data_IF_470164404663
#
_entry.id   IF_470164404663
#
_cell.length_a   1.000
_cell.length_b   1.000
_cell.length_c   1.000
_cell.angle_alpha   90.00
_cell.angle_beta   90.00
_cell.angle_gamma   90.00
#
_symmetry.space_group_name_H-M   'P 1'
#
loop_
_entity.id
_entity.type
_entity.pdbx_description
1 polymer ?
#
# COMPACT_ATOMS: atom_id res chain seq x y z
N UNK A 1 -78.36 3.01 -10.40
CA UNK A 1 -78.67 3.54 -12.05
C UNK A 1 -78.01 4.48 -12.19
N UNK A 2 -77.11 4.35 -13.46
CA UNK A 2 -76.29 5.39 -14.10
C UNK A 2 -74.94 5.92 -13.53
N UNK A 3 -73.83 5.58 -13.64
CA UNK A 3 -72.89 5.49 -14.87
C UNK A 3 -73.05 7.08 -15.43
N UNK A 4 -71.41 7.83 -15.61
CA UNK A 4 -70.95 8.56 -16.81
C UNK A 4 -69.38 8.77 -16.49
N UNK A 5 -68.71 8.52 -17.14
CA UNK A 5 -67.49 8.21 -17.67
C UNK A 5 -67.03 10.04 -18.42
N UNK A 6 -66.02 10.47 -17.80
CA UNK A 6 -65.13 11.49 -18.95
C UNK A 6 -63.95 11.17 -18.55
N UNK A 7 -63.25 11.16 -19.40
CA UNK A 7 -61.96 10.87 -19.59
C UNK A 7 -61.58 12.53 -20.15
N UNK A 8 -60.27 12.57 -19.94
CA UNK A 8 -59.29 13.73 -21.03
C UNK A 8 -57.48 13.60 -20.20
N UNK A 9 -57.02 12.79 -20.92
CA UNK A 9 -55.80 13.43 -21.52
C UNK A 9 -54.57 13.83 -20.84
N UNK A 10 -53.49 13.05 -20.69
CA UNK A 10 -51.73 13.04 -20.41
C UNK A 10 -51.29 13.97 -21.32
N UNK A 11 -50.90 15.14 -20.97
CA UNK A 11 -49.99 15.80 -21.92
C UNK A 11 -48.75 15.45 -21.33
N UNK A 12 -47.63 15.44 -22.29
CA UNK A 12 -46.39 15.36 -22.17
C UNK A 12 -45.12 16.41 -22.18
N UNK A 13 -45.00 16.76 -21.25
CA UNK A 13 -43.85 18.36 -21.16
C UNK A 13 -42.69 17.51 -21.66
N UNK A 14 -42.15 18.06 -22.88
CA UNK A 14 -40.74 17.47 -23.02
C UNK A 14 -39.40 18.56 -22.56
N UNK A 15 -38.64 18.00 -21.71
CA UNK A 15 -37.43 18.46 -21.27
C UNK A 15 -36.12 18.76 -22.24
N UNK A 16 -36.54 20.43 -22.63
CA UNK A 16 -34.89 20.78 -23.03
C UNK A 16 -33.79 21.25 -22.36
N UNK A 17 -32.88 20.29 -22.94
CA UNK A 17 -31.37 20.76 -22.18
C UNK A 17 -31.14 21.95 -22.44
N UNK A 18 -30.61 22.85 -21.33
CA UNK A 18 -29.84 24.23 -21.18
C UNK A 18 -28.30 24.07 -21.34
N UNK A 19 -27.80 24.39 -22.21
CA UNK A 19 -26.62 24.12 -22.88
C UNK A 19 -25.92 25.23 -21.95
N UNK A 20 -24.92 24.69 -20.56
CA UNK A 20 -24.71 25.58 -19.81
C UNK A 20 -23.31 25.98 -20.63
N UNK A 21 -22.84 27.40 -20.58
CA UNK A 21 -22.10 28.69 -21.45
C UNK A 21 -20.46 28.24 -20.53
N UNK A 22 -19.67 27.82 -21.35
CA UNK A 22 -17.70 27.76 -20.51
C UNK A 22 -17.99 28.99 -20.09
N UNK A 23 -16.82 29.32 -19.36
CA UNK A 23 -15.94 30.78 -18.88
C UNK A 23 -14.89 30.72 -19.65
N UNK A 24 -14.72 32.45 -20.10
CA UNK A 24 -13.55 32.70 -20.60
C UNK A 24 -12.81 32.23 -20.27
N UNK A 25 -11.55 31.88 -21.52
CA UNK A 25 -10.02 31.58 -20.82
C UNK A 25 -9.45 33.36 -20.56
N UNK A 26 -8.84 33.29 -19.10
CA UNK A 26 -7.72 34.42 -19.28
C UNK A 26 -6.42 34.65 -19.61
N UNK A 27 -6.54 35.84 -20.61
CA UNK A 27 -4.77 35.86 -21.31
C UNK A 27 -4.34 36.39 -20.13
N UNK A 28 -2.99 35.09 -19.82
CA UNK A 28 -1.58 35.82 -19.53
C UNK A 28 -0.84 36.32 -20.06
N UNK A 29 -0.38 37.80 -19.61
CA UNK A 29 0.63 38.38 -20.66
C UNK A 29 1.30 38.33 -19.97
N UNK A 30 2.54 37.33 -20.42
CA UNK A 30 3.90 37.30 -20.47
C UNK A 30 5.10 38.48 -20.98
N UNK A 31 5.44 39.47 -20.19
CA UNK A 31 6.69 40.19 -20.49
C UNK A 31 7.23 39.38 -21.05
N UNK A 32 8.29 40.07 -21.73
CA UNK A 32 9.95 39.24 -22.11
C UNK A 32 10.64 40.25 -21.71
N UNK A 33 11.53 40.05 -20.89
CA UNK A 33 12.70 40.09 -20.94
C UNK A 33 14.03 39.48 -21.41
N UNK A 34 14.63 39.81 -22.03
CA UNK A 34 15.74 38.94 -23.25
C UNK A 34 17.35 39.13 -22.55
N UNK A 35 18.35 37.89 -23.06
CA UNK A 35 19.49 38.12 -22.68
C UNK A 35 19.82 37.19 -21.83
N UNK A 36 20.99 36.52 -21.70
CA UNK A 36 22.24 36.37 -22.67
C UNK A 36 22.87 34.53 -22.40
N UNK A 37 23.13 34.20 -24.11
CA UNK A 37 24.10 32.84 -23.76
C UNK A 37 25.37 33.30 -23.31
N UNK A 38 25.80 32.27 -22.72
CA UNK A 38 26.99 32.02 -22.19
C UNK A 38 27.58 30.42 -21.66
N UNK A 39 28.34 30.15 -23.12
CA UNK A 39 29.01 28.90 -22.91
C UNK A 39 30.32 28.98 -22.46
N UNK A 40 30.39 28.10 -21.54
CA UNK A 40 32.30 27.70 -20.84
C UNK A 40 32.38 26.43 -20.25
N UNK A 41 32.96 25.77 -20.96
CA UNK A 41 33.93 24.42 -20.38
C UNK A 41 35.10 24.88 -19.67
N UNK A 42 35.62 23.78 -18.58
CA UNK A 42 36.39 24.30 -17.33
C UNK A 42 37.12 23.01 -16.76
N UNK A 43 37.10 21.85 -17.26
CA UNK A 43 38.29 21.61 -16.91
C UNK A 43 39.59 21.91 -15.64
N UNK A 44 39.94 20.63 -14.46
CA UNK A 44 41.05 20.78 -13.94
C UNK A 44 40.26 20.54 -12.26
N UNK A 45 40.76 19.84 -11.44
CA UNK A 45 42.44 19.24 -11.36
C UNK A 45 43.18 19.33 -10.19
N UNK A 46 43.26 18.55 -9.19
CA UNK A 46 44.11 18.78 -7.73
C UNK A 46 44.29 19.94 -6.69
N UNK A 47 44.00 19.39 -5.68
CA UNK A 47 45.28 18.69 -5.35
C UNK A 47 46.00 19.34 -3.60
N UNK A 48 45.71 18.36 -2.32
CA UNK A 48 46.47 18.62 -1.25
C UNK A 48 46.02 19.33 -0.74
N UNK A 49 47.00 19.55 0.93
CA UNK A 49 47.19 20.29 1.83
C UNK A 49 47.07 20.31 3.00
N UNK A 50 47.07 19.10 3.99
CA UNK A 50 46.71 19.15 5.84
C UNK A 50 48.01 20.70 5.76
N UNK A 51 46.85 20.68 7.06
CA UNK A 51 47.57 22.57 8.07
C UNK A 51 47.11 22.03 9.32
N UNK A 52 48.32 21.64 10.19
CA UNK A 52 48.36 21.10 11.22
C UNK A 52 48.83 22.85 12.06
N UNK A 53 48.57 23.00 12.79
CA UNK A 53 48.78 24.29 14.29
C UNK A 53 48.66 24.03 15.08
N UNK A 54 49.73 24.07 15.97
CA UNK A 54 50.05 23.87 17.49
C UNK A 54 50.24 25.02 18.10
N UNK A 55 50.10 24.46 19.43
CA UNK A 55 51.07 25.49 20.82
C UNK A 55 49.65 25.83 21.80
N UNK A 56 49.16 25.50 22.58
CA UNK A 56 50.63 25.11 24.30
C UNK A 56 49.84 25.55 25.18
N UNK A 57 50.95 25.86 26.46
CA UNK A 57 50.38 24.99 27.34
C UNK A 57 50.41 26.08 29.03
N UNK A 58 49.31 25.35 29.87
CA UNK A 58 50.34 25.16 31.19
C UNK A 58 49.06 24.27 31.87
N UNK A 59 48.84 23.66 32.96
CA UNK A 59 50.06 23.02 34.09
C UNK A 59 49.23 23.83 35.37
N UNK A 60 48.61 23.27 36.72
CA UNK A 60 49.16 22.65 37.40
C UNK A 60 48.31 22.09 38.16
N UNK A 61 48.40 20.85 39.50
CA UNK A 61 48.29 20.32 40.73
C UNK A 61 46.83 19.65 40.98
N UNK A 62 46.64 18.57 41.68
CA UNK A 62 47.51 17.86 42.80
C UNK A 62 46.31 16.82 43.48
N UNK A 63 46.72 15.79 43.52
CA UNK A 63 46.05 14.53 44.77
C UNK A 63 45.08 15.16 45.45
N UNK A 64 44.37 13.32 45.26
CA UNK A 64 44.44 12.69 45.92
C UNK A 64 43.13 11.27 46.31
N UNK A 65 43.93 10.54 46.57
CA UNK A 65 43.19 8.82 46.53
C UNK A 65 41.61 8.46 46.18
N UNK A 66 41.27 7.27 45.35
CA UNK A 66 40.92 6.26 45.77
C UNK A 66 39.35 5.71 45.30
N UNK A 67 39.64 3.97 45.09
CA UNK A 67 38.24 3.37 45.27
C UNK A 67 37.87 3.13 43.95
N UNK A 68 38.31 1.83 43.29
CA UNK A 68 37.51 0.73 42.31
C UNK A 68 36.53 1.10 41.50
N UNK A 69 36.74 1.00 40.63
CA UNK A 69 35.63 0.75 39.40
C UNK A 69 35.41 -0.28 38.39
N UNK A 70 34.84 -1.56 38.89
CA UNK A 70 34.77 -2.80 38.13
C UNK A 70 34.60 -2.65 36.67
N UNK A 71 34.94 -3.41 35.68
CA UNK A 71 35.33 -3.64 34.78
C UNK A 71 33.73 -4.36 33.96
N UNK A 72 32.91 -3.67 33.90
CA UNK A 72 31.13 -4.06 33.49
C UNK A 72 31.57 -4.39 32.04
N UNK A 73 32.05 -5.59 31.44
CA UNK A 73 31.39 -5.46 30.44
C UNK A 73 30.26 -5.99 30.03
N UNK A 74 29.18 -5.28 29.72
CA UNK A 74 27.67 -4.90 29.17
C UNK A 74 27.67 -5.93 27.69
N UNK A 75 27.44 -7.29 27.60
CA UNK A 75 27.23 -7.41 26.50
C UNK A 75 26.24 -7.28 26.03
N UNK A 76 25.67 -6.34 25.51
CA UNK A 76 24.63 -5.51 24.99
C UNK A 76 23.86 -6.88 24.28
N UNK A 77 22.88 -7.44 23.94
CA UNK A 77 22.74 -8.49 22.80
C UNK A 77 21.95 -7.47 22.35
N UNK A 78 23.01 -6.96 20.70
CA UNK A 78 22.24 -6.08 19.56
C UNK A 78 20.76 -6.53 19.31
N UNK A 79 19.66 -5.55 19.68
CA UNK A 79 18.12 -5.63 19.37
C UNK A 79 18.47 -5.91 17.64
N UNK A 80 18.19 -7.03 17.35
CA UNK A 80 17.81 -7.03 15.52
C UNK A 80 16.55 -5.92 15.32
N UNK A 81 17.07 -4.61 14.91
CA UNK A 81 15.82 -3.63 14.87
C UNK A 81 15.39 -4.52 13.56
N UNK A 82 13.92 -4.62 13.40
CA UNK A 82 13.29 -5.51 12.36
C UNK A 82 13.65 -4.32 11.43
N UNK A 83 14.25 -4.05 10.47
CA UNK A 83 13.86 -3.49 9.17
C UNK A 83 12.33 -3.12 8.40
N UNK A 84 12.26 -1.66 9.43
CA UNK A 84 11.52 -1.18 8.79
C UNK A 84 11.18 -0.38 7.63
N UNK A 85 10.56 -1.01 6.63
CA UNK A 85 10.72 -0.66 4.89
C UNK A 85 10.47 0.40 4.74
N UNK A 86 11.64 1.20 4.24
CA UNK A 86 11.26 3.03 4.52
C UNK A 86 10.22 3.05 3.22
N UNK A 87 9.23 3.04 3.52
CA UNK A 87 7.86 3.60 2.93
C UNK A 87 7.86 4.65 2.22
N UNK A 88 7.71 5.30 1.16
CA UNK A 88 7.50 6.37 0.71
C UNK A 88 6.29 7.25 1.48
N UNK A 89 6.09 8.43 1.47
CA UNK A 89 5.57 9.65 2.82
C UNK A 89 4.14 9.15 2.10
N UNK A 90 3.23 9.66 3.20
CA UNK A 90 1.55 9.68 2.62
C UNK A 90 1.34 10.70 1.42
N UNK A 91 0.50 10.07 0.71
CA UNK A 91 0.29 10.83 -0.79
C UNK A 91 -0.95 11.66 -0.06
N UNK A 92 -0.81 12.97 -0.02
CA UNK A 92 -1.03 13.61 -0.64
C UNK A 92 -2.92 14.28 -1.01
N UNK A 93 -3.26 13.19 -2.15
CA UNK A 93 -4.24 14.25 -2.90
C UNK A 93 -5.21 13.63 -1.91
N UNK A 94 -6.31 14.69 -2.81
CA UNK A 94 -7.42 14.81 -2.11
C UNK A 94 -8.77 13.85 -2.24
N UNK A 95 -8.26 12.83 -3.46
CA UNK A 95 -9.34 11.36 -3.54
C UNK A 95 -8.34 10.00 -3.46
N UNK A 96 -7.73 10.12 -2.85
CA UNK A 96 -6.45 9.30 -2.47
C UNK A 96 -7.29 7.23 -2.73
N UNK A 97 -8.11 7.47 -1.95
CA UNK A 97 -8.54 6.44 -1.54
C UNK A 97 -9.99 5.72 -2.78
N UNK A 98 -9.97 6.62 -3.45
CA UNK A 98 -11.60 6.33 -5.01
C UNK A 98 -10.27 5.91 -5.75
N UNK A 99 -8.68 6.25 -5.77
CA UNK A 99 -8.24 5.78 -6.94
C UNK A 99 -7.95 4.52 -7.13
N UNK A 100 -8.30 3.63 -6.19
CA UNK A 100 -8.52 1.85 -6.53
C UNK A 100 -9.63 1.64 -7.64
N UNK A 101 -10.96 2.51 -7.95
CA UNK A 101 -11.75 1.77 -8.37
C UNK A 101 -11.35 2.08 -9.84
N UNK A 102 -10.49 3.23 -10.58
CA UNK A 102 -10.45 4.49 -11.62
C UNK A 102 -8.90 3.68 -12.11
N UNK A 103 -9.46 3.13 -13.73
CA UNK A 103 -7.97 2.36 -14.43
C UNK A 103 -7.70 1.48 -14.17
N UNK A 104 -7.83 0.75 -13.09
CA UNK A 104 -6.59 -0.48 -12.20
C UNK A 104 -6.91 -1.43 -12.89
N UNK A 105 -7.76 -1.79 -13.96
CA UNK A 105 -8.39 -3.01 -14.71
C UNK A 105 -7.39 -3.80 -15.53
N UNK A 106 -7.33 -5.31 -15.47
CA UNK A 106 -5.66 -6.15 -15.84
C UNK A 106 -5.70 -5.58 -17.15
N UNK A 107 -6.51 -5.55 -18.05
CA UNK A 107 -6.28 -4.69 -19.46
C UNK A 107 -5.59 -3.03 -19.64
N UNK A 108 -5.55 -2.86 -18.76
CA UNK A 108 -5.29 -0.84 -18.27
C UNK A 108 -3.96 -1.20 -17.93
N UNK A 109 -3.43 -1.94 -17.02
CA UNK A 109 -2.41 -2.51 -16.31
C UNK A 109 -0.70 -1.82 -16.92
N UNK A 110 -0.89 -2.10 -18.27
CA UNK A 110 0.29 -0.99 -19.08
C UNK A 110 0.47 0.05 -18.45
N UNK A 111 1.04 0.84 -18.06
CA UNK A 111 1.70 2.12 -17.76
C UNK A 111 0.24 3.28 -16.81
N UNK A 112 -0.85 3.54 -16.25
CA UNK A 112 -1.29 4.21 -15.85
C UNK A 112 -1.01 4.57 -14.91
N UNK A 113 0.06 4.40 -13.94
CA UNK A 113 0.40 5.37 -12.85
C UNK A 113 1.71 5.23 -12.75
N UNK A 114 2.38 6.37 -12.79
CA UNK A 114 3.32 6.95 -12.61
C UNK A 114 3.91 6.66 -10.98
N UNK A 115 3.52 6.64 -10.44
CA UNK A 115 3.21 6.21 -8.51
C UNK A 115 2.75 5.10 -7.89
N UNK A 116 3.05 4.26 -6.98
CA UNK A 116 2.28 3.52 -6.32
C UNK A 116 0.67 3.80 -6.11
N UNK A 117 -0.34 2.91 -5.91
CA UNK A 117 -1.30 3.61 -5.36
C UNK A 117 -1.42 3.30 -3.94
N UNK A 118 -1.63 4.19 -3.45
CA UNK A 118 -1.70 4.57 -1.88
C UNK A 118 -3.37 4.31 -1.50
N UNK A 119 -3.23 3.33 -0.51
CA UNK A 119 -4.61 2.99 -0.13
C UNK A 119 -4.67 2.89 1.53
N UNK A 120 -3.40 3.16 2.01
CA UNK A 120 -2.75 2.96 3.27
C UNK A 120 -4.20 3.78 4.26
N UNK A 121 -4.90 3.57 5.29
CA UNK A 121 -5.94 3.99 6.37
C UNK A 121 -7.17 4.15 5.56
N UNK A 122 -7.24 3.77 4.15
CA UNK A 122 -8.57 3.95 3.85
C UNK A 122 -9.52 2.68 4.07
N UNK A 123 -10.43 2.87 3.81
CA UNK A 123 -12.33 2.14 4.64
C UNK A 123 -12.65 1.91 3.92
N UNK A 124 -12.86 0.54 2.97
CA UNK A 124 -14.21 0.07 2.39
C UNK A 124 -14.40 -1.44 2.63
N UNK A 125 -14.91 -1.05 4.07
CA UNK A 125 -15.89 -2.16 4.58
C UNK A 125 -17.29 -2.42 4.58
N UNK A 126 -17.64 -0.65 3.52
CA UNK A 126 -19.20 -1.01 2.82
C UNK A 126 -19.39 -1.75 1.57
N UNK A 127 -20.31 -2.84 2.01
CA UNK A 127 -21.38 -3.85 1.19
C UNK A 127 -21.04 -3.85 -0.65
N UNK A 128 -20.26 -2.30 -0.88
CA UNK A 128 -20.26 -2.17 -2.50
C UNK A 128 -19.02 -1.66 -3.42
N UNK A 129 -18.06 -1.92 -1.90
CA UNK A 129 -16.56 -2.37 -2.38
C UNK A 129 -16.12 -3.61 -3.16
N UNK A 130 -16.26 -3.20 -4.73
CA UNK A 130 -16.51 -3.91 -5.87
C UNK A 130 -14.76 -3.80 -6.51
N UNK A 131 -14.07 -4.54 -6.37
CA UNK A 131 -12.91 -4.34 -6.66
C UNK A 131 -12.20 -5.72 -7.60
N UNK A 132 -13.44 -6.21 -8.19
CA UNK A 132 -13.23 -7.83 -8.99
C UNK A 132 -12.94 -7.31 -9.96
N UNK A 133 -11.79 -8.08 -10.63
CA UNK A 133 -10.49 -8.08 -11.78
C UNK A 133 -10.12 -6.75 -11.69
N UNK A 134 -9.55 -5.53 -10.51
CA UNK A 134 -8.89 -4.95 -10.27
C UNK A 134 -7.43 -5.29 -10.23
N UNK A 135 -6.32 -4.44 -10.40
CA UNK A 135 -4.69 -4.48 -10.41
C UNK A 135 -4.65 -4.24 -9.39
N UNK A 136 -4.46 -4.19 -8.25
CA UNK A 136 -3.51 -3.37 -6.68
C UNK A 136 -2.17 -3.78 -7.15
N UNK A 137 -1.37 -4.15 -8.16
CA UNK A 137 0.02 -3.86 -8.20
C UNK A 137 0.52 -2.92 -7.75
N UNK A 138 1.73 -2.92 -6.89
CA UNK A 138 2.61 -2.20 -6.15
C UNK A 138 1.72 -1.50 -4.88
N UNK A 139 0.45 -2.15 -4.86
CA UNK A 139 -0.70 -1.10 -3.79
C UNK A 139 -0.06 -0.98 -2.43
N UNK A 140 0.13 0.18 -1.67
CA UNK A 140 -0.03 0.35 -0.46
C UNK A 140 -0.87 0.42 0.55
N UNK A 141 -1.16 -0.18 1.26
CA UNK A 141 -2.57 -0.95 1.47
C UNK A 141 -2.52 -1.18 3.25
N UNK A 142 -1.44 -0.22 4.05
CA UNK A 142 -1.34 -0.78 5.93
C UNK A 142 -2.35 -0.19 6.08
N UNK A 143 -2.95 -0.72 7.25
CA UNK A 143 -4.32 -0.58 8.01
C UNK A 143 -5.33 -0.17 7.05
N UNK A 144 -5.35 -0.69 5.67
CA UNK A 144 -6.48 -0.53 5.00
C UNK A 144 -7.64 -1.48 5.69
N UNK A 145 -8.76 -0.68 5.75
CA UNK A 145 -10.19 -1.91 5.45
C UNK A 145 -10.43 -2.23 4.40
N UNK A 146 -10.56 -3.49 3.85
CA UNK A 146 -11.62 -3.86 3.14
C UNK A 146 -12.64 -5.47 3.25
N UNK A 147 -12.90 -5.65 4.79
CA UNK A 147 -14.22 -6.28 5.02
C UNK A 147 -15.09 -6.01 4.69
N UNK A 148 -15.13 -7.31 3.91
CA UNK A 148 -16.86 -7.48 3.01
C UNK A 148 -16.42 -7.56 1.77
N UNK A 149 -15.38 -7.17 1.55
CA UNK A 149 -14.94 -6.49 0.12
C UNK A 149 -15.71 -7.81 -1.02
N UNK A 150 -15.63 -7.37 -2.46
CA UNK A 150 -15.50 -8.49 -3.07
C UNK A 150 -14.20 -8.29 -4.00
N UNK A 151 -13.39 -9.13 -3.83
CA UNK A 151 -12.06 -8.70 -4.43
C UNK A 151 -11.51 -10.17 -5.41
N UNK A 152 -12.64 -10.33 -5.86
CA UNK A 152 -12.33 -12.00 -7.04
C UNK A 152 -11.83 -11.12 -8.01
N UNK A 153 -11.09 -11.87 -8.57
CA UNK A 153 -10.26 -11.77 -9.65
C UNK A 153 -9.61 -10.41 -9.62
N UNK A 154 -8.98 -10.45 -8.53
CA UNK A 154 -8.02 -9.33 -7.78
C UNK A 154 -6.23 -9.89 -8.51
N UNK A 155 -6.02 -9.33 -8.87
CA UNK A 155 -4.49 -8.94 -9.29
C UNK A 155 -3.57 -8.19 -8.14
N UNK A 156 -2.87 -8.90 -7.21
CA UNK A 156 -2.24 -8.24 -6.29
C UNK A 156 -0.75 -8.83 -6.55
N UNK A 157 0.12 -7.88 -7.49
CA UNK A 157 1.62 -8.39 -6.71
C UNK A 157 2.32 -7.32 -6.57
N UNK A 158 3.02 -7.97 -5.88
CA UNK A 158 4.47 -6.62 -4.94
C UNK A 158 3.51 -5.52 -3.77
N UNK A 159 2.82 -6.67 -3.76
CA UNK A 159 1.69 -5.11 -2.74
C UNK A 159 2.11 -4.96 -1.21
N UNK A 160 1.36 -4.15 -0.27
CA UNK A 160 2.05 -4.26 0.84
C UNK A 160 0.56 -3.99 1.88
N UNK A 161 0.72 -4.76 2.53
CA UNK A 161 -0.72 -4.81 3.17
C UNK A 161 -1.00 -5.17 4.58
N UNK A 162 0.18 -4.76 5.31
CA UNK A 162 0.55 -4.78 6.66
C UNK A 162 -0.42 -4.78 7.47
N UNK A 163 -1.10 -4.79 8.47
CA UNK A 163 -1.69 -4.29 9.38
C UNK A 163 -3.26 -4.64 8.45
N UNK A 164 -3.43 -4.57 7.73
CA UNK A 164 -4.82 -4.39 6.40
C UNK A 164 -5.75 -5.21 7.13
N UNK A 165 -7.26 -5.01 6.82
CA UNK A 165 -7.76 -5.88 7.62
C UNK A 165 -8.80 -6.33 6.12
N UNK A 166 -9.16 -7.82 6.15
CA UNK A 166 -9.54 -8.46 5.12
C UNK A 166 -10.85 -9.18 5.43
N UNK A 167 -11.83 -9.09 6.48
CA UNK A 167 -12.59 -9.96 7.70
C UNK A 167 -13.41 -10.46 6.19
N UNK A 168 -13.70 -11.98 6.10
CA UNK A 168 -14.70 -12.19 4.56
C UNK A 168 -14.38 -11.55 3.70
N UNK A 169 -13.20 -10.76 3.02
CA UNK A 169 -13.19 -10.89 2.11
C UNK A 169 -13.03 -11.79 0.78
N UNK A 170 -13.10 -11.51 -0.17
CA UNK A 170 -13.38 -12.56 -1.30
C UNK A 170 -12.55 -12.43 -2.36
N UNK A 171 -11.42 -13.54 -2.26
CA UNK A 171 -10.32 -13.45 -3.39
C UNK A 171 -10.19 -14.51 -4.52
N UNK A 172 -11.49 -15.54 -4.52
CA UNK A 172 -12.42 -16.35 -5.59
C UNK A 172 -11.45 -15.49 -7.14
N UNK A 173 -10.62 -16.70 -7.61
CA UNK A 173 -10.14 -16.71 -8.67
C UNK A 173 -8.58 -15.60 -8.35
N UNK A 174 -8.34 -14.91 -7.52
CA UNK A 174 -7.45 -13.83 -7.23
C UNK A 174 -6.02 -14.73 -7.90
N UNK A 175 -4.94 -13.94 -8.27
CA UNK A 175 -3.50 -13.62 -8.40
C UNK A 175 -3.37 -13.03 -7.22
N UNK A 176 -2.34 -13.32 -6.59
CA UNK A 176 -1.63 -12.67 -4.94
C UNK A 176 -0.09 -13.41 -5.31
N UNK A 177 1.08 -12.77 -5.94
CA UNK A 177 1.92 -12.92 -5.88
C UNK A 177 2.67 -11.78 -5.48
N UNK A 178 4.14 -11.80 -4.46
CA UNK A 178 4.60 -11.13 -3.18
C UNK A 178 4.23 -10.07 -2.76
N UNK A 179 3.00 -10.16 -2.02
CA UNK A 179 2.03 -9.60 -1.00
C UNK A 179 2.58 -9.89 0.61
N UNK A 180 2.69 -8.44 1.00
CA UNK A 180 2.67 -9.06 2.54
C UNK A 180 2.01 -8.58 3.06
N UNK A 181 0.93 -9.75 4.33
CA UNK A 181 0.29 -9.71 4.72
C UNK A 181 0.41 -10.22 5.90
N UNK A 182 1.62 -9.08 6.49
CA UNK A 182 2.29 -9.58 7.89
C UNK A 182 1.23 -8.47 8.99
N UNK A 183 0.67 -9.17 9.94
CA UNK A 183 -0.29 -8.50 10.99
C UNK A 183 -1.89 -8.20 10.40
N UNK A 184 -1.69 -8.33 9.17
CA UNK A 184 -3.27 -8.55 8.59
C UNK A 184 -4.03 -9.49 8.53
N UNK A 185 -5.43 -8.69 9.25
CA UNK A 185 -6.63 -9.83 9.79
C UNK A 185 -7.59 -10.60 8.45
N UNK A 186 -7.16 -11.35 8.16
CA UNK A 186 -7.79 -12.17 7.25
C UNK A 186 -8.93 -13.12 7.70
N UNK A 187 -9.48 -12.50 8.73
CA UNK A 187 -10.28 -13.92 9.14
C UNK A 187 -11.87 -14.45 8.57
N UNK A 188 -11.83 -15.56 8.02
CA UNK A 188 -13.12 -15.75 7.57
C UNK A 188 -13.14 -15.61 5.52
N UNK A 189 -11.87 -14.75 5.43
CA UNK A 189 -11.12 -14.47 3.61
C UNK A 189 -11.28 -15.76 3.21
N UNK A 190 -11.56 -15.69 1.79
CA UNK A 190 -12.00 -16.81 0.82
C UNK A 190 -11.04 -16.58 -0.02
N UNK A 191 -10.04 -17.68 -0.20
CA UNK A 191 -9.44 -18.15 -1.21
C UNK A 191 -9.67 -19.34 -2.00
N UNK A 192 -10.71 -19.54 -3.12
CA UNK A 192 -11.07 -20.21 -3.88
C UNK A 192 -10.48 -19.92 -4.99
N UNK A 193 -9.80 -21.33 -5.67
CA UNK A 193 -9.41 -20.70 -7.08
C UNK A 193 -8.00 -20.11 -7.21
N UNK A 194 -7.31 -19.56 -6.27
CA UNK A 194 -6.62 -18.55 -6.04
C UNK A 194 -5.15 -18.87 -6.27
N UNK A 195 -4.59 -18.29 -6.57
CA UNK A 195 -3.11 -18.72 -7.14
C UNK A 195 -1.69 -17.79 -6.33
N UNK A 196 -1.76 -17.97 -4.63
CA UNK A 196 -0.72 -17.81 -3.86
C UNK A 196 0.76 -18.07 -4.04
N UNK A 197 1.79 -16.64 -4.15
CA UNK A 197 3.49 -17.43 -4.43
C UNK A 197 4.10 -16.52 -4.03
N UNK A 198 4.84 -16.24 -3.05
CA UNK A 198 5.87 -15.25 -2.81
C UNK A 198 5.42 -14.23 -1.61
N UNK A 199 4.37 -14.61 -1.27
CA UNK A 199 3.54 -13.61 0.08
C UNK A 199 3.67 -13.96 0.93
N UNK A 200 3.69 -12.99 2.08
CA UNK A 200 4.28 -13.61 3.33
C UNK A 200 2.91 -13.01 4.53
N UNK A 201 2.58 -14.38 5.36
CA UNK A 201 1.23 -14.01 6.71
C UNK A 201 1.90 -14.04 7.83
N UNK A 202 3.29 -13.20 8.17
CA UNK A 202 3.49 -13.90 9.77
C UNK A 202 2.17 -12.81 10.36
N UNK A 203 2.20 -13.07 11.67
CA UNK A 203 1.46 -12.95 12.57
C UNK A 203 -0.25 -12.41 12.27
N UNK A 204 -0.49 -12.98 10.59
CA UNK A 204 -1.97 -12.82 10.49
C UNK A 204 -2.85 -13.51 11.08
N UNK A 205 -3.70 -12.83 11.04
CA UNK A 205 -5.22 -13.85 11.84
C UNK A 205 -5.66 -14.66 10.50
N UNK A 206 -5.39 -16.01 10.47
CA UNK A 206 -6.08 -16.56 9.71
C UNK A 206 -7.42 -17.88 10.28
N UNK A 207 -7.93 -17.60 11.00
CA UNK A 207 -9.41 -18.27 11.45
C UNK A 207 -9.97 -17.86 10.49
N UNK A 208 -11.11 -19.45 10.61
CA UNK A 208 -11.42 -19.62 9.02
C UNK A 208 -11.42 -19.13 8.13
N UNK A 209 -10.19 -19.09 7.66
CA UNK A 209 -10.29 -19.30 6.22
C UNK A 209 -10.34 -20.14 5.50
N UNK A 210 -11.05 -20.18 4.36
CA UNK A 210 -11.15 -21.21 3.33
C UNK A 210 -10.30 -21.50 2.18
N UNK A 211 -9.43 -22.21 1.64
CA UNK A 211 -8.55 -22.29 1.41
C UNK A 211 -8.88 -23.94 0.20
N UNK A 212 -9.79 -23.54 -1.25
CA UNK A 212 -10.75 -24.78 -1.69
C UNK A 212 -9.76 -24.19 -3.29
N UNK A 213 -8.99 -25.16 -3.52
CA UNK A 213 -8.71 -25.32 -5.35
C UNK A 213 -6.98 -24.14 -4.94
N UNK A 214 -6.34 -23.78 -3.97
CA UNK A 214 -5.56 -22.99 -4.16
C UNK A 214 -4.51 -23.60 -4.31
N UNK A 215 -3.58 -22.81 -5.30
CA UNK A 215 -2.13 -23.08 -6.00
C UNK A 215 -1.01 -22.20 -4.66
N UNK A 216 -0.60 -22.94 -3.80
CA UNK A 216 0.69 -22.07 -3.12
C UNK A 216 1.99 -23.18 -3.40
N UNK A 217 2.84 -22.64 -3.69
CA UNK A 217 4.40 -23.22 -3.34
C UNK A 217 4.91 -24.13 -2.34
N UNK A 218 5.62 -25.40 -2.58
CA UNK A 218 5.81 -25.76 -1.42
C UNK A 218 6.48 -24.79 -0.44
N UNK A 219 7.42 -23.60 -0.80
CA UNK A 219 7.99 -23.10 0.25
C UNK A 219 7.38 -22.23 1.16
N UNK A 220 6.45 -21.75 0.46
CA UNK A 220 5.51 -20.62 0.93
C UNK A 220 3.90 -21.44 1.69
N UNK A 221 3.90 -22.73 1.00
CA UNK A 221 3.41 -23.28 2.40
C UNK A 221 3.69 -23.80 3.13
N UNK A 222 5.42 -24.32 3.71
CA UNK A 222 5.79 -24.57 4.97
C UNK A 222 5.57 -23.41 5.85
N UNK A 223 5.83 -22.12 5.53
CA UNK A 223 5.67 -20.69 6.50
C UNK A 223 4.21 -20.87 6.59
N UNK A 224 3.53 -20.63 6.09
CA UNK A 224 2.13 -20.38 6.08
C UNK A 224 1.61 -21.61 7.19
N UNK A 225 1.84 -22.81 7.46
CA UNK A 225 1.52 -24.04 8.25
C UNK A 225 2.33 -23.35 9.67
N UNK A 226 3.14 -22.56 9.75
CA UNK A 226 3.47 -22.46 11.22
C UNK A 226 2.53 -21.35 11.44
N UNK A 227 1.54 -20.79 10.75
CA UNK A 227 0.73 -20.07 11.81
C UNK A 227 -0.38 -20.95 12.30
N UNK A 228 -0.62 -20.50 13.58
CA UNK A 228 -1.41 -21.21 14.84
C UNK A 228 -2.68 -20.61 14.61
N UNK A 229 -3.01 -19.55 13.66
CA UNK A 229 -4.94 -19.38 13.51
C UNK A 229 -5.21 -19.70 12.92
N UNK A 230 -4.54 -20.55 12.03
CA UNK A 230 -5.45 -21.87 11.06
C UNK A 230 -6.22 -22.41 11.75
N UNK A 231 -7.69 -22.66 11.37
CA UNK A 231 -8.30 -23.88 12.05
C UNK A 231 -7.55 -25.08 11.24
N UNK A 232 -8.19 -26.25 12.31
CA UNK A 232 -7.79 -27.56 11.69
C UNK A 232 -8.07 -28.26 10.65
N UNK A 233 -9.29 -27.60 10.01
CA UNK A 233 -10.05 -28.54 8.62
C UNK A 233 -9.04 -27.37 7.48
N UNK A 234 -8.90 -26.35 7.50
CA UNK A 234 -8.40 -25.32 6.34
C UNK A 234 -6.83 -25.83 6.36
N UNK A 235 -6.47 -26.33 7.34
CA UNK A 235 -4.73 -27.11 7.43
C UNK A 235 -4.60 -28.16 7.06
N UNK A 236 -5.77 -29.27 6.55
CA UNK A 236 -5.91 -30.26 5.82
C UNK A 236 -6.04 -30.22 4.42
N UNK A 237 -6.46 -29.05 4.29
CA UNK A 237 -7.24 -28.84 2.84
C UNK A 237 -5.64 -28.01 2.30
N UNK A 238 -5.27 -27.26 3.27
CA UNK A 238 -3.64 -26.71 2.80
C UNK A 238 -2.82 -27.86 2.28
N UNK A 239 -2.73 -29.03 3.63
CA UNK A 239 -1.98 -30.36 3.01
C UNK A 239 -0.51 -29.72 4.14
N UNK A 240 -0.85 -29.25 5.25
CA UNK A 240 0.00 -28.80 6.22
C UNK A 240 0.14 -30.43 7.25
N UNK A 241 1.34 -30.98 6.83
CA UNK A 241 1.57 -32.39 7.73
C UNK A 241 2.47 -31.53 9.00
#
# INVERSE_FOLDING_TARGET
>A
MASSCVASTASAAAVTPRVRARPPRARVVACSAGGARGNGNGDGGGGGGSGLLAAGPKAVGGFACGVLAAWAVASAPSPVIAASQRLPPLSTEPNRCERAFVGNTIGQANGVYDKPIDLRFCDYTNEKTNLKGKSLAAALMSDAKFDGADMSEVVMSKAYAVGASFKGTDFTNAVIDRVNFEKADLQGAIFKNTVLSGSTFNEAKMQDVVFEDTIIGYVDLQKLCTNTTINADSRIELGCR
#
